data_IF_513245351689
#
_entry.id   IF_513245351689
#
_cell.length_a   1.000
_cell.length_b   1.000
_cell.length_c   1.000
_cell.angle_alpha   90.00
_cell.angle_beta   90.00
_cell.angle_gamma   90.00
#
_symmetry.space_group_name_H-M   'P 1'
#
loop_
_entity.id
_entity.type
_entity.pdbx_description
1 polymer ?
#
# COMPACT_ATOMS: atom_id res chain seq x y z
N UNK A 1 -3.56 -0.17 1.12
CA UNK A 1 -3.73 -1.01 -0.33
C UNK A 1 -5.30 -1.73 -0.36
N UNK A 2 -6.24 -1.13 -0.94
CA UNK A 2 -7.31 -1.04 -1.64
C UNK A 2 -7.33 -1.80 -2.95
N UNK A 3 -8.84 -2.07 -3.43
CA UNK A 3 -9.38 -1.85 -4.79
C UNK A 3 -10.41 -0.85 -5.27
N UNK A 4 -11.05 -0.55 -5.88
CA UNK A 4 -11.74 0.59 -5.99
C UNK A 4 -12.91 0.20 -5.82
N UNK A 5 -13.38 -0.67 -5.06
CA UNK A 5 -14.45 -0.61 -4.46
C UNK A 5 -14.30 -0.38 -3.12
N UNK A 6 -13.57 -0.04 -2.75
CA UNK A 6 -12.80 0.34 -0.89
C UNK A 6 -12.36 -0.54 -0.22
N UNK A 7 -12.41 -2.06 -0.81
CA UNK A 7 -12.00 -2.54 0.12
C UNK A 7 -10.59 -3.14 0.16
N UNK A 8 -9.98 -3.21 1.79
CA UNK A 8 -8.68 -3.34 2.11
C UNK A 8 -8.40 -4.73 1.84
N UNK A 9 -7.00 -4.46 0.92
CA UNK A 9 -6.47 -6.12 0.54
C UNK A 9 -5.28 -6.27 1.04
N UNK A 10 -4.92 -5.13 1.43
CA UNK A 10 -3.70 -5.55 2.15
C UNK A 10 -2.88 -4.49 3.13
N UNK A 11 -3.09 -4.45 3.98
CA UNK A 11 -2.46 -3.50 5.28
C UNK A 11 -0.97 -3.34 5.50
N UNK A 12 -0.12 -2.09 5.11
CA UNK A 12 0.99 -2.32 5.53
C UNK A 12 1.30 -2.73 7.05
N UNK A 13 1.64 -3.42 7.52
CA UNK A 13 2.71 -3.07 9.34
C UNK A 13 3.26 -1.47 9.66
N UNK A 14 2.90 -1.48 10.55
CA UNK A 14 3.53 0.34 11.10
C UNK A 14 4.78 0.12 11.06
N UNK A 15 5.43 0.70 10.16
CA UNK A 15 7.50 0.63 10.53
C UNK A 15 7.58 2.07 11.07
N UNK A 16 8.69 1.55 11.73
CA UNK A 16 9.68 2.92 12.27
C UNK A 16 10.70 3.04 11.12
N UNK A 17 10.17 3.80 10.26
CA UNK A 17 10.84 3.92 9.26
C UNK A 17 12.15 5.31 9.03
N UNK A 18 13.46 5.97 9.21
CA UNK A 18 14.29 6.12 9.52
C UNK A 18 13.98 7.31 8.34
N UNK A 19 14.21 8.82 8.93
CA UNK A 19 14.34 9.53 7.72
C UNK A 19 15.58 9.27 6.21
N UNK A 20 14.92 9.00 5.04
CA UNK A 20 15.70 8.60 3.95
C UNK A 20 14.45 7.70 2.88
N UNK A 21 14.87 7.87 1.77
CA UNK A 21 14.35 6.83 0.80
C UNK A 21 13.79 5.52 1.34
N UNK A 22 12.76 6.04 1.39
CA UNK A 22 11.67 4.44 0.86
C UNK A 22 10.75 4.17 0.58
N UNK A 23 11.80 2.61 0.22
CA UNK A 23 10.74 1.24 -0.58
C UNK A 23 10.06 0.46 -0.25
N UNK A 24 8.96 0.00 -0.79
CA UNK A 24 8.49 -0.42 -0.02
C UNK A 24 7.65 -1.50 -1.63
N UNK A 25 8.05 -2.62 -2.13
CA UNK A 25 7.88 -3.66 -2.81
C UNK A 25 6.56 -4.85 -2.41
N UNK A 26 5.27 -4.28 -3.37
CA UNK A 26 4.01 -5.21 -2.73
C UNK A 26 4.42 -6.16 -3.71
N UNK A 27 4.23 -7.71 -3.64
CA UNK A 27 4.40 -8.75 -4.45
C UNK A 27 3.09 -9.00 -5.24
N UNK A 28 2.00 -8.17 -4.98
CA UNK A 28 0.62 -8.60 -4.84
C UNK A 28 -0.59 -9.89 -4.51
N UNK A 29 0.16 -10.42 -3.10
CA UNK A 29 -0.73 -10.86 -2.45
C UNK A 29 -1.31 -10.08 -0.99
N UNK A 30 -2.63 -10.44 -1.13
CA UNK A 30 -3.52 -9.96 0.45
C UNK A 30 -2.44 -10.49 1.71
N UNK A 31 -3.41 -9.69 2.49
CA UNK A 31 -2.85 -9.53 4.00
C UNK A 31 -2.99 -11.61 4.39
N UNK A 32 -3.29 -12.30 3.83
CA UNK A 32 -3.65 -13.79 4.10
C UNK A 32 -2.38 -14.25 2.90
N UNK A 33 -1.46 -13.69 2.10
CA UNK A 33 -0.61 -14.42 1.14
C UNK A 33 -1.37 -15.03 0.07
N UNK A 34 -2.56 -14.46 -0.20
CA UNK A 34 -3.34 -15.20 -1.38
C UNK A 34 -3.28 -13.99 -2.27
N UNK A 35 -3.15 -14.26 -3.84
CA UNK A 35 -2.85 -13.61 -4.59
C UNK A 35 -3.90 -13.27 -5.15
N UNK A 36 -3.93 -11.56 -5.32
CA UNK A 36 -5.18 -10.59 -5.53
C UNK A 36 -5.28 -10.82 -7.27
N UNK A 37 -6.64 -10.28 -7.51
CA UNK A 37 -6.82 -10.66 -8.72
C UNK A 37 -6.15 -9.50 -9.75
N UNK A 38 -6.46 -9.66 -10.69
CA UNK A 38 -5.77 -8.50 -11.59
C UNK A 38 -6.80 -6.99 -11.73
N UNK A 39 -6.10 -5.71 -11.51
CA UNK A 39 -7.28 -5.17 -11.45
C UNK A 39 -6.34 -3.56 -11.09
N UNK A 40 -6.93 -2.63 -10.97
CA UNK A 40 -6.37 -1.38 -10.24
C UNK A 40 -6.87 -0.87 -8.80
N UNK A 41 -5.48 -1.03 -7.91
CA UNK A 41 -5.22 -0.75 -7.13
C UNK A 41 -4.59 0.65 -6.26
N UNK A 42 -5.47 1.01 -4.69
CA UNK A 42 -4.71 2.19 -4.51
C UNK A 42 -4.17 2.05 -3.43
N UNK A 43 -3.21 2.74 -2.82
CA UNK A 43 -2.44 2.81 -1.68
C UNK A 43 -2.33 4.45 -1.06
N UNK A 44 -2.32 4.40 -0.05
CA UNK A 44 -1.93 5.31 1.17
C UNK A 44 -0.96 4.73 2.07
N UNK A 45 -0.72 6.18 2.09
CA UNK A 45 1.21 6.18 3.00
C UNK A 45 0.95 7.51 4.32
N UNK A 46 0.65 7.14 5.15
CA UNK A 46 1.10 8.57 6.48
C UNK A 46 1.62 8.00 6.85
N UNK A 47 2.99 9.23 7.01
CA UNK A 47 4.09 9.56 7.82
C UNK A 47 3.68 10.45 8.93
N UNK A 48 3.98 9.89 10.12
CA UNK A 48 3.79 10.76 11.26
C UNK A 48 4.96 11.08 11.47
N UNK A 49 5.21 12.58 11.47
CA UNK A 49 6.46 13.14 11.78
C UNK A 49 6.03 14.70 12.09
N UNK A 50 5.36 15.04 12.60
CA UNK A 50 4.76 16.35 13.39
C UNK A 50 4.15 16.72 12.33
N UNK A 51 3.97 16.49 11.44
CA UNK A 51 3.01 17.18 9.88
C UNK A 51 2.63 15.94 9.35
N UNK A 52 0.98 15.59 9.91
CA UNK A 52 0.69 14.33 9.17
C UNK A 52 0.97 14.67 7.43
N UNK A 53 1.61 13.80 7.21
CA UNK A 53 2.04 13.98 5.36
C UNK A 53 1.32 12.60 4.56
N UNK A 54 0.23 12.56 4.15
CA UNK A 54 -0.30 11.79 2.97
C UNK A 54 0.06 11.74 1.59
N UNK A 55 0.52 10.05 1.53
CA UNK A 55 0.95 10.31 -0.17
C UNK A 55 0.22 9.13 -0.56
N UNK A 56 -0.63 9.07 -1.73
CA UNK A 56 -1.83 8.64 -1.97
C UNK A 56 -1.23 8.62 -3.87
N UNK A 57 -1.27 6.92 -4.38
CA UNK A 57 -1.30 6.78 -5.32
C UNK A 57 -2.09 5.67 -6.03
N UNK A 58 -1.60 5.19 -7.33
CA UNK A 58 -2.59 4.00 -7.67
C UNK A 58 -1.78 3.58 -9.05
N UNK A 59 -2.14 1.63 -9.01
CA UNK A 59 -1.09 0.62 -9.42
C UNK A 59 -1.82 0.29 -10.12
N UNK A 60 -1.26 -0.63 -11.61
CA UNK A 60 -2.57 -1.96 -11.53
C UNK A 60 -1.26 -3.35 -11.29
N UNK A 61 -2.20 -4.22 -11.07
CA UNK A 61 -1.55 -5.57 -11.28
C UNK A 61 -2.45 -6.07 -12.49
N UNK A 62 -1.08 -6.76 -12.95
CA UNK A 62 -1.72 -7.97 -14.39
C UNK A 62 -0.77 -9.05 -13.94
N UNK A 63 -1.43 -10.02 -14.91
CA UNK A 63 -0.38 -11.26 -15.10
C UNK A 63 -0.37 -11.62 -16.35
#
# INVERSE_FOLDING_TARGET
ICDLSGRVVYQFPAALVRSGAFQYRWDGRDGHGQPVPPGTYLYELTLDRGQDERKVGAFAVAF
#
